data_IF_847898929966
#
_entry.id   IF_847898929966
#
_cell.length_a   1.000
_cell.length_b   1.000
_cell.length_c   1.000
_cell.angle_alpha   90.00
_cell.angle_beta   90.00
_cell.angle_gamma   90.00
#
_symmetry.space_group_name_H-M   'P 1'
#
loop_
_entity.id
_entity.type
_entity.pdbx_description
1 polymer ?
#
# COMPACT_ATOMS: atom_id res chain seq x y z
N UNK A 1 27.77 6.00 5.24
CA UNK A 1 26.48 6.93 4.64
C UNK A 1 25.56 5.47 5.29
N UNK A 2 24.78 6.23 5.98
CA UNK A 2 23.64 5.75 6.27
C UNK A 2 22.11 5.19 5.23
N UNK A 3 22.57 3.52 5.04
CA UNK A 3 21.69 2.86 3.68
C UNK A 3 20.29 2.69 4.47
N UNK A 4 19.50 3.40 3.44
CA UNK A 4 18.14 3.57 4.01
C UNK A 4 17.84 1.89 3.75
N UNK A 5 17.34 1.21 4.87
CA UNK A 5 16.93 -0.27 5.15
C UNK A 5 15.44 -0.62 5.01
N UNK A 6 14.39 0.44 4.48
CA UNK A 6 13.39 0.63 5.04
C UNK A 6 12.88 1.61 4.02
N UNK A 7 11.69 2.05 3.80
CA UNK A 7 10.78 3.11 3.62
C UNK A 7 9.56 3.36 3.94
N UNK A 8 9.11 4.35 4.90
CA UNK A 8 7.62 4.23 5.39
C UNK A 8 6.77 5.12 4.99
N UNK A 9 5.62 4.55 5.29
CA UNK A 9 4.24 4.88 4.69
C UNK A 9 3.79 6.69 5.14
N UNK A 10 3.18 7.39 4.09
CA UNK A 10 2.87 8.77 4.65
C UNK A 10 1.77 8.96 5.75
N UNK A 11 1.04 7.84 6.21
CA UNK A 11 0.36 7.75 7.96
C UNK A 11 2.23 7.73 9.03
N UNK A 12 2.63 6.47 8.44
CA UNK A 12 3.84 6.31 9.70
C UNK A 12 4.53 7.24 9.70
N UNK A 13 4.61 8.43 8.51
CA UNK A 13 5.77 9.11 8.28
C UNK A 13 5.24 10.76 8.63
N UNK A 14 3.79 11.04 8.99
CA UNK A 14 3.36 12.28 9.09
C UNK A 14 2.08 12.29 10.49
N UNK A 15 1.31 11.13 10.08
CA UNK A 15 0.41 10.80 11.44
C UNK A 15 -1.12 11.71 11.24
N UNK A 16 -1.08 12.27 9.73
CA UNK A 16 -2.09 12.96 8.98
C UNK A 16 -3.20 12.13 9.29
N UNK A 17 -4.35 12.64 9.12
CA UNK A 17 -6.03 11.94 8.94
C UNK A 17 -6.04 11.62 7.65
N UNK A 18 -5.39 12.63 6.30
CA UNK A 18 -5.71 12.14 5.02
C UNK A 18 -4.74 11.34 4.59
N UNK A 19 -3.67 10.83 5.12
CA UNK A 19 -2.41 9.44 5.22
C UNK A 19 -2.82 8.60 5.98
N UNK A 20 -3.88 8.58 6.52
CA UNK A 20 -4.04 7.94 7.31
C UNK A 20 -5.37 6.78 7.49
N UNK A 21 -5.97 7.72 6.55
CA UNK A 21 -7.50 7.41 6.48
C UNK A 21 -8.47 7.11 7.62
N UNK A 22 -8.16 8.32 8.27
CA UNK A 22 -9.17 8.30 9.92
C UNK A 22 -9.71 10.00 9.93
N UNK A 23 -10.99 9.38 10.57
CA UNK A 23 -11.79 11.26 11.40
C UNK A 23 -12.33 11.68 9.86
N UNK A 24 -12.48 12.57 9.38
CA UNK A 24 -12.86 13.13 8.07
C UNK A 24 -12.67 12.25 7.04
N UNK A 25 -11.62 11.72 6.46
CA UNK A 25 -10.83 10.87 5.30
C UNK A 25 -11.11 9.24 5.97
N UNK A 26 -12.13 8.76 7.18
CA UNK A 26 -12.35 7.38 7.26
C UNK A 26 -13.39 7.10 6.27
N UNK A 27 -13.60 7.39 5.26
CA UNK A 27 -14.27 6.55 4.16
C UNK A 27 -13.26 6.30 2.55
N UNK A 28 -13.40 5.49 1.80
CA UNK A 28 -12.99 5.72 0.78
C UNK A 28 -13.63 6.64 -0.20
N UNK A 29 -14.51 7.02 -0.06
CA UNK A 29 -15.38 8.50 -0.86
C UNK A 29 -14.12 10.25 -0.63
N UNK A 30 -13.55 9.85 1.02
CA UNK A 30 -12.90 11.22 1.41
C UNK A 30 -11.69 10.88 1.58
N UNK A 31 -10.72 9.64 1.63
CA UNK A 31 -9.19 9.38 1.84
C UNK A 31 -9.18 9.24 0.08
N UNK A 32 -7.99 10.16 -0.31
CA UNK A 32 -8.00 9.86 -1.93
C UNK A 32 -6.27 9.37 -2.00
N UNK A 33 -6.07 8.89 -3.36
CA UNK A 33 -4.71 8.53 -3.15
C UNK A 33 -3.86 9.47 -3.36
N UNK A 34 -2.57 9.50 -2.31
CA UNK A 34 -1.48 10.72 -2.26
C UNK A 34 -0.39 10.73 -3.26
N UNK A 35 0.56 11.40 -3.25
CA UNK A 35 1.84 11.16 -4.11
C UNK A 35 2.46 10.07 -3.57
N UNK A 36 2.78 10.44 -2.42
CA UNK A 36 3.32 9.13 -1.44
C UNK A 36 2.39 7.36 -1.69
N UNK A 37 1.14 7.82 -1.81
CA UNK A 37 0.65 6.51 -2.15
C UNK A 37 1.11 5.64 -3.52
N UNK A 38 0.83 6.38 -4.11
CA UNK A 38 1.25 6.59 -5.60
C UNK A 38 2.35 5.91 -6.15
N UNK A 39 3.25 6.22 -5.39
CA UNK A 39 4.93 6.32 -5.18
C UNK A 39 4.94 4.47 -4.85
N UNK A 40 4.49 4.05 -3.71
CA UNK A 40 4.49 2.66 -3.64
C UNK A 40 3.72 1.40 -4.37
N UNK A 41 2.64 2.50 -5.22
CA UNK A 41 1.50 2.20 -5.91
C UNK A 41 2.58 1.68 -7.49
N UNK A 42 3.54 2.31 -7.92
CA UNK A 42 3.99 2.44 -9.01
C UNK A 42 4.85 1.42 -9.08
N UNK A 43 5.63 0.69 -8.00
CA UNK A 43 7.12 0.42 -7.65
C UNK A 43 6.52 -1.26 -7.44
N UNK A 44 5.08 -1.42 -6.55
CA UNK A 44 4.59 -2.55 -6.40
C UNK A 44 3.21 -2.59 -6.64
N UNK A 45 2.19 -2.35 -8.06
CA UNK A 45 1.49 -2.54 -8.55
C UNK A 45 -0.09 -3.60 -7.76
N UNK A 46 0.33 -4.74 -7.74
CA UNK A 46 -0.03 -5.39 -6.58
C UNK A 46 -0.63 -5.38 -5.62
N UNK A 47 0.27 -4.38 -4.70
CA UNK A 47 0.15 -4.63 -3.36
C UNK A 47 -0.59 -3.25 -2.96
N UNK A 48 -1.12 -3.29 -1.95
CA UNK A 48 -2.31 -2.06 -1.32
C UNK A 48 -0.40 -1.10 -0.98
N UNK A 49 -1.36 0.28 -1.65
CA UNK A 49 -0.35 1.00 -1.09
C UNK A 49 -0.98 2.21 -0.22
N UNK A 50 -2.45 2.78 0.53
CA UNK A 50 -3.27 3.02 1.45
C UNK A 50 -4.03 2.50 1.69
N UNK A 51 -4.75 2.68 2.90
CA UNK A 51 -6.03 1.85 3.45
C UNK A 51 -6.90 1.71 2.57
N UNK A 52 -7.08 2.43 1.68
CA UNK A 52 -8.33 1.68 0.40
C UNK A 52 -7.54 1.77 -0.91
N UNK A 53 -7.28 1.19 -0.94
CA UNK A 53 -6.74 0.36 -2.36
C UNK A 53 -7.23 -0.82 -2.78
N UNK A 54 -8.69 -0.89 -2.93
CA UNK A 54 -9.19 -2.09 -3.17
C UNK A 54 -9.64 -2.60 -4.61
N UNK A 55 -9.44 -1.63 -5.54
CA UNK A 55 -9.84 -2.62 -6.64
C UNK A 55 -8.53 -2.94 -7.39
N UNK A 56 -7.39 -2.72 -7.62
CA UNK A 56 -6.44 -3.74 -7.71
C UNK A 56 -5.32 -4.55 -7.21
N UNK A 57 -5.68 -4.51 -5.77
CA UNK A 57 -5.06 -4.66 -4.53
C UNK A 57 -5.63 -5.98 -3.86
N UNK A 58 -6.65 -6.23 -4.11
CA UNK A 58 -7.77 -7.40 -3.59
C UNK A 58 -7.57 -8.81 -4.30
N UNK A 59 -6.67 -9.75 -3.92
CA UNK A 59 -7.02 -11.06 -4.36
C UNK A 59 -7.79 -11.86 -3.52
N UNK A 60 -8.53 -12.79 -3.98
CA UNK A 60 -9.43 -14.18 -3.37
C UNK A 60 -9.06 -15.13 -4.06
N UNK A 61 -8.87 -16.31 -3.22
CA UNK A 61 -9.00 -17.64 -3.47
C UNK A 61 -9.82 -18.25 -2.67
N UNK A 62 -11.03 -18.86 -2.97
CA UNK A 62 -11.28 -20.06 -2.33
C UNK A 62 -10.94 -21.47 -2.22
N UNK A 63 -10.26 -22.34 -1.13
CA UNK A 63 -10.13 -23.18 -0.98
C UNK A 63 -8.51 -23.42 -1.66
N UNK A 64 -8.21 -22.59 -0.44
CA UNK A 64 -5.89 -22.27 -1.35
C UNK A 64 -4.87 -22.72 0.09
N UNK A 65 -4.06 -23.27 -0.84
CA UNK A 65 -3.19 -22.86 0.29
C UNK A 65 -2.11 -21.91 -0.31
N UNK A 66 -1.36 -21.47 0.42
CA UNK A 66 -0.46 -20.57 0.93
C UNK A 66 1.28 -20.37 0.52
N UNK A 67 2.03 -19.40 -0.44
CA UNK A 67 3.19 -19.67 0.32
C UNK A 67 3.97 -17.62 -0.35
N UNK A 68 4.30 -17.81 1.05
CA UNK A 68 4.88 -16.67 1.31
C UNK A 68 6.83 -16.74 0.93
N UNK A 69 6.93 -15.85 -0.28
CA UNK A 69 8.56 -15.80 -0.74
C UNK A 69 8.82 -14.08 -0.51
N UNK A 70 9.84 -14.47 0.60
CA UNK A 70 10.61 -12.92 0.41
C UNK A 70 11.41 -12.68 -0.70
N UNK A 71 12.07 -11.38 -0.97
CA UNK A 71 13.01 -11.55 -2.00
C UNK A 71 12.68 -12.28 -3.18
N UNK A 72 11.08 -12.05 -3.74
CA UNK A 72 10.63 -13.18 -5.24
C UNK A 72 11.31 -12.46 -6.50
N UNK A 73 11.42 -12.92 -7.09
CA UNK A 73 12.14 -12.32 -8.25
C UNK A 73 10.82 -10.93 -8.74
N UNK A 74 11.15 -10.21 -9.26
CA UNK A 74 10.26 -8.85 -10.12
C UNK A 74 9.70 -9.77 -10.71
N UNK A 75 8.02 -9.12 -10.52
CA UNK A 75 7.22 -9.69 -11.20
C UNK A 75 6.77 -9.15 -12.40
N UNK A 76 7.54 -9.26 -13.00
CA UNK A 76 7.56 -8.41 -14.60
C UNK A 76 6.10 -8.61 -15.53
N UNK A 77 5.24 -8.26 -15.46
CA UNK A 77 4.33 -7.63 -16.20
C UNK A 77 4.31 -6.98 -17.47
#
# INVERSE_FOLDING_TARGET
>A
GGEGVACKSACEAFGDPQYCCSGDFATPATCKPSSYSQFFKSACPRAYSYAYDDGTSTFTCASADYTITFCPTPSTR
#
